data_IF_777163760700
#
_entry.id   IF_777163760700
#
_cell.length_a   1.000
_cell.length_b   1.000
_cell.length_c   1.000
_cell.angle_alpha   90.00
_cell.angle_beta   90.00
_cell.angle_gamma   90.00
#
_symmetry.space_group_name_H-M   'P 1'
#
loop_
_entity.id
_entity.type
_entity.pdbx_description
1 polymer ?
#
# COMPACT_ATOMS: atom_id res chain seq x y z
N UNK A 1 20.06 -9.02 -24.51
CA UNK A 1 19.87 -8.03 -23.03
C UNK A 1 20.75 -8.71 -22.01
N UNK A 2 21.02 -8.10 -21.52
CA UNK A 2 22.07 -8.26 -20.06
C UNK A 2 21.15 -8.24 -18.76
N UNK A 3 21.01 -9.05 -18.27
CA UNK A 3 20.22 -8.54 -16.55
C UNK A 3 21.48 -8.52 -15.53
N UNK A 4 21.96 -7.28 -15.36
CA UNK A 4 22.99 -7.23 -14.27
C UNK A 4 22.74 -7.66 -13.00
N UNK A 5 21.33 -7.58 -11.98
CA UNK A 5 20.50 -7.45 -10.79
C UNK A 5 19.11 -8.34 -11.47
N UNK A 6 18.77 -9.43 -11.52
CA UNK A 6 17.66 -9.70 -11.44
C UNK A 6 16.87 -9.66 -10.78
N UNK A 7 16.57 -9.73 -9.00
CA UNK A 7 15.89 -9.01 -8.08
C UNK A 7 15.73 -7.85 -8.31
N UNK A 8 16.01 -6.62 -9.08
CA UNK A 8 15.50 -5.24 -9.25
C UNK A 8 14.62 -5.60 -10.28
N UNK A 9 14.82 -6.31 -11.59
CA UNK A 9 14.03 -6.54 -12.94
C UNK A 9 12.68 -7.16 -12.53
N UNK A 10 12.78 -8.24 -12.08
CA UNK A 10 11.41 -9.08 -11.86
C UNK A 10 11.24 -9.59 -10.89
N UNK A 11 10.10 -10.16 -10.90
CA UNK A 11 9.67 -10.60 -9.20
C UNK A 11 8.77 -11.62 -10.15
N UNK A 12 8.32 -13.22 -9.10
CA UNK A 12 7.50 -14.29 -9.54
C UNK A 12 8.00 -14.93 -10.84
N UNK A 13 7.21 -15.59 -11.83
CA UNK A 13 7.42 -15.77 -13.27
C UNK A 13 7.37 -14.98 -14.18
N UNK A 14 7.67 -13.51 -13.73
CA UNK A 14 7.90 -12.53 -14.83
C UNK A 14 8.93 -12.65 -15.69
N UNK A 15 10.31 -13.19 -15.33
CA UNK A 15 11.03 -13.32 -16.05
C UNK A 15 10.80 -13.98 -16.91
N UNK A 16 10.64 -15.37 -16.89
CA UNK A 16 10.40 -16.61 -17.95
C UNK A 16 9.58 -16.08 -18.84
N UNK A 17 8.32 -15.20 -18.87
CA UNK A 17 7.62 -14.41 -19.76
C UNK A 17 8.31 -13.14 -20.80
N UNK A 18 9.09 -12.79 -20.05
CA UNK A 18 9.84 -11.67 -21.08
C UNK A 18 11.04 -12.21 -21.48
N UNK A 19 11.49 -13.11 -20.91
CA UNK A 19 12.56 -13.61 -22.06
C UNK A 19 11.94 -14.50 -23.01
N UNK A 20 10.98 -15.48 -22.80
CA UNK A 20 10.27 -15.95 -23.84
C UNK A 20 9.48 -14.95 -25.45
N UNK A 21 9.41 -13.78 -24.92
CA UNK A 21 8.90 -13.00 -25.99
C UNK A 21 10.34 -12.43 -25.93
N UNK A 22 11.45 -11.91 -25.61
CA UNK A 22 12.92 -11.44 -26.05
C UNK A 22 13.35 -12.37 -26.95
N UNK A 23 13.10 -13.55 -26.79
CA UNK A 23 13.66 -15.14 -27.47
C UNK A 23 13.09 -15.14 -29.12
N UNK A 24 11.49 -14.55 -29.02
CA UNK A 24 11.21 -14.53 -30.17
C UNK A 24 10.76 -13.80 -31.26
N UNK A 25 11.90 -12.44 -30.90
CA UNK A 25 12.31 -11.53 -31.19
C UNK A 25 14.01 -11.60 -31.75
N UNK A 26 14.73 -12.73 -31.25
CA UNK A 26 15.94 -13.46 -31.56
C UNK A 26 16.69 -12.74 -30.74
N UNK A 27 16.76 -12.17 -29.79
CA UNK A 27 17.22 -11.57 -28.72
C UNK A 27 17.78 -12.23 -27.28
N UNK A 28 18.52 -12.95 -27.46
CA UNK A 28 19.46 -13.28 -26.39
C UNK A 28 19.26 -12.67 -25.14
N UNK A 29 18.85 -13.59 -23.63
CA UNK A 29 19.34 -12.53 -22.58
C UNK A 29 20.42 -13.15 -21.64
N UNK A 30 21.31 -12.55 -21.05
CA UNK A 30 22.37 -12.86 -20.52
C UNK A 30 21.89 -12.56 -18.77
N UNK A 31 22.25 -13.93 -18.19
CA UNK A 31 21.94 -13.65 -16.41
C UNK A 31 23.69 -14.10 -15.73
N UNK A 32 24.14 -13.77 -14.99
CA UNK A 32 25.18 -13.89 -14.68
C UNK A 32 24.93 -15.40 -13.72
N UNK A 33 24.08 -15.95 -13.17
CA UNK A 33 23.92 -16.16 -12.23
C UNK A 33 23.71 -18.02 -13.05
N UNK A 34 24.03 -17.78 -14.28
CA UNK A 34 23.85 -18.64 -15.51
C UNK A 34 25.57 -19.24 -16.44
N UNK A 35 26.04 -18.03 -16.34
CA UNK A 35 27.13 -17.90 -16.69
C UNK A 35 27.07 -18.03 -18.35
N UNK A 36 26.08 -17.74 -19.01
CA UNK A 36 25.80 -17.82 -20.26
C UNK A 36 24.24 -17.21 -21.04
N UNK A 37 23.87 -16.87 -22.18
CA UNK A 37 22.55 -17.05 -22.28
C UNK A 37 21.68 -17.94 -22.13
N UNK A 38 20.80 -17.55 -21.31
CA UNK A 38 18.98 -18.08 -20.44
C UNK A 38 18.92 -19.15 -21.68
N UNK A 39 18.80 -20.19 -21.84
CA UNK A 39 18.00 -21.20 -22.63
C UNK A 39 16.86 -21.69 -21.77
N UNK A 40 15.30 -21.21 -22.11
CA UNK A 40 14.20 -21.64 -21.40
C UNK A 40 14.04 -22.94 -21.85
N UNK A 41 14.57 -23.75 -22.83
CA UNK A 41 14.70 -25.35 -23.21
C UNK A 41 15.12 -26.07 -21.97
N UNK A 42 16.29 -25.70 -21.84
CA UNK A 42 16.88 -26.48 -20.47
C UNK A 42 16.09 -25.90 -19.05
N UNK A 43 16.20 -27.39 -18.00
CA UNK A 43 15.28 -27.37 -16.94
C UNK A 43 15.94 -26.36 -16.32
N UNK A 44 17.65 -26.31 -16.04
CA UNK A 44 18.22 -26.24 -15.00
C UNK A 44 18.14 -24.47 -15.03
N UNK A 45 18.26 -24.06 -15.88
CA UNK A 45 18.12 -22.67 -16.30
C UNK A 45 16.81 -22.21 -15.78
N UNK A 46 15.66 -23.23 -16.41
CA UNK A 46 14.21 -22.56 -15.92
C UNK A 46 14.08 -22.97 -14.13
N UNK A 47 14.71 -23.74 -13.64
CA UNK A 47 14.84 -23.64 -12.22
C UNK A 47 15.78 -22.38 -11.13
N UNK A 48 16.39 -22.15 -12.01
CA UNK A 48 17.27 -20.99 -11.49
C UNK A 48 16.16 -19.52 -11.59
N UNK A 49 15.86 -19.33 -12.77
CA UNK A 49 14.62 -18.50 -12.81
C UNK A 49 13.76 -18.79 -11.83
N UNK A 50 13.09 -19.50 -11.18
CA UNK A 50 11.90 -19.84 -10.70
C UNK A 50 12.37 -19.66 -9.45
N UNK A 51 14.37 -20.00 -8.50
CA UNK A 51 13.88 -19.52 -7.54
C UNK A 51 14.57 -18.10 -6.95
N UNK A 52 14.99 -17.69 -8.15
CA UNK A 52 15.45 -16.28 -8.20
C UNK A 52 14.04 -15.06 -8.16
N UNK A 53 13.09 -15.23 -8.95
CA UNK A 53 11.90 -15.48 -9.04
C UNK A 53 11.09 -15.48 -7.70
N UNK A 54 10.61 -16.51 -6.95
CA UNK A 54 10.47 -16.35 -5.31
C UNK A 54 11.57 -15.79 -4.57
N UNK A 55 12.68 -15.70 -4.68
CA UNK A 55 13.40 -14.89 -3.58
C UNK A 55 12.92 -13.34 -4.07
N UNK A 56 12.90 -12.90 -5.16
CA UNK A 56 12.69 -11.29 -5.32
C UNK A 56 11.23 -11.34 -5.12
N UNK A 57 9.84 -12.01 -5.03
CA UNK A 57 8.74 -11.76 -5.19
C UNK A 57 8.52 -11.85 -3.38
N UNK A 58 9.37 -12.98 -2.55
CA UNK A 58 9.40 -13.01 -0.78
C UNK A 58 9.90 -11.36 -0.69
N UNK A 59 10.62 -10.65 -0.77
CA UNK A 59 11.05 -9.60 -0.51
C UNK A 59 9.54 -8.52 -0.93
N UNK A 60 9.22 -8.60 -2.30
CA UNK A 60 8.27 -7.31 -2.87
C UNK A 60 7.52 -7.44 -1.74
N UNK A 61 6.79 -8.88 -1.28
CA UNK A 61 5.94 -8.75 -0.61
C UNK A 61 6.26 -8.36 0.96
N UNK A 62 6.99 -8.32 1.04
CA UNK A 62 7.63 -8.15 2.71
C UNK A 62 7.15 -6.60 2.48
N UNK A 63 7.96 -6.03 1.95
CA UNK A 63 8.13 -4.55 1.55
C UNK A 63 6.66 -3.81 1.42
N UNK A 64 5.87 -4.82 0.67
CA UNK A 64 4.39 -4.36 0.57
C UNK A 64 3.55 -4.56 1.63
N UNK A 65 3.72 -5.80 2.35
CA UNK A 65 2.93 -6.21 3.88
C UNK A 65 3.44 -5.07 5.22
N UNK A 66 4.54 -4.69 5.18
CA UNK A 66 5.37 -3.65 6.01
C UNK A 66 4.55 -2.23 5.62
N UNK A 67 4.60 -1.80 4.23
CA UNK A 67 3.80 -0.39 4.10
C UNK A 67 2.50 -0.83 4.36
N UNK A 68 1.84 -1.84 3.96
CA UNK A 68 0.32 -1.78 4.14
C UNK A 68 -0.01 -1.67 5.61
N UNK A 69 0.74 -2.53 6.52
CA UNK A 69 0.77 -2.30 7.69
C UNK A 69 1.32 -1.08 8.51
N UNK A 70 2.05 -0.12 8.27
CA UNK A 70 2.48 0.81 8.84
C UNK A 70 1.47 1.74 8.14
N UNK A 71 1.11 1.94 7.05
CA UNK A 71 -0.41 2.97 6.31
C UNK A 71 -2.04 2.55 7.24
N UNK A 72 -1.60 1.20 7.66
CA UNK A 72 -3.35 0.93 8.88
C UNK A 72 -2.82 1.30 10.22
N UNK A 73 -1.26 1.29 10.51
CA UNK A 73 -1.27 1.95 11.57
C UNK A 73 -1.69 3.36 11.89
N UNK A 74 -1.53 4.10 10.78
CA UNK A 74 -1.22 5.11 10.66
C UNK A 74 -2.99 6.00 10.60
N UNK A 75 -3.83 5.14 9.75
CA UNK A 75 -4.88 5.65 9.65
C UNK A 75 -5.80 4.89 11.24
N UNK A 76 -5.48 3.54 11.60
CA UNK A 76 -5.89 3.68 13.00
C UNK A 76 -5.57 4.28 14.11
N UNK A 77 -4.73 4.81 14.43
CA UNK A 77 -3.82 5.91 15.38
C UNK A 77 -4.37 7.17 15.21
N UNK A 78 -4.35 7.67 14.28
CA UNK A 78 -4.19 9.14 13.63
C UNK A 78 -6.03 9.25 13.02
N UNK A 79 -6.66 8.57 12.60
CA UNK A 79 -7.93 8.90 11.74
C UNK A 79 -7.74 9.15 10.24
N UNK A 80 -6.43 9.10 10.01
CA UNK A 80 -6.32 9.47 8.47
C UNK A 80 -6.39 8.93 7.34
N UNK A 81 -7.19 9.90 5.98
CA UNK A 81 -7.03 9.49 5.12
C UNK A 81 -5.71 8.70 3.82
N UNK A 82 -5.35 8.25 3.45
CA UNK A 82 -4.52 8.41 3.07
C UNK A 82 -4.28 8.15 1.56
N UNK A 83 -4.84 8.47 0.77
CA UNK A 83 -5.47 8.83 -0.02
C UNK A 83 -6.43 8.70 -1.25
N UNK A 84 -6.57 8.63 -2.91
CA UNK A 84 -7.59 7.99 -3.51
C UNK A 84 -8.82 8.42 -3.14
N UNK A 85 -9.52 8.37 -4.18
CA UNK A 85 -10.86 8.26 -4.71
C UNK A 85 -11.82 7.71 -2.80
N UNK A 86 -12.47 8.97 -2.17
CA UNK A 86 -13.15 8.58 -0.95
C UNK A 86 -14.47 7.35 -1.41
N UNK A 87 -14.56 6.20 -0.71
CA UNK A 87 -16.14 5.68 -0.63
C UNK A 87 -17.15 6.55 -1.16
N UNK A 88 -17.99 6.03 -1.91
CA UNK A 88 -19.06 6.39 -1.61
C UNK A 88 -20.02 6.39 -0.80
N UNK A 89 -20.75 7.65 -0.41
CA UNK A 89 -21.42 8.04 0.71
C UNK A 89 -20.46 8.67 1.69
N UNK A 90 -19.50 8.72 1.59
CA UNK A 90 -18.39 9.24 2.61
C UNK A 90 -17.87 10.92 1.56
N UNK A 91 -17.29 11.86 2.21
CA UNK A 91 -16.75 12.89 2.23
C UNK A 91 -15.29 12.90 2.65
N UNK A 92 -14.26 13.76 1.83
CA UNK A 92 -13.33 14.41 2.94
C UNK A 92 -13.57 15.56 3.50
N UNK A 93 -13.26 15.62 5.18
CA UNK A 93 -12.93 16.42 6.05
C UNK A 93 -11.61 17.11 6.31
N UNK A 94 -11.58 18.53 6.18
CA UNK A 94 -10.73 18.57 6.98
C UNK A 94 -10.02 18.56 8.03
N UNK A 95 -9.46 18.52 8.61
CA UNK A 95 -9.00 17.97 10.38
C UNK A 95 -7.54 18.94 10.92
N UNK A 96 -7.32 19.51 9.80
CA UNK A 96 -6.28 20.64 10.15
C UNK A 96 -4.78 20.27 10.43
N UNK A 97 -4.21 21.22 10.82
CA UNK A 97 -2.81 21.28 10.11
C UNK A 97 -1.90 19.58 10.33
N UNK A 98 -1.32 18.91 9.41
CA UNK A 98 -0.50 17.57 9.14
C UNK A 98 0.18 17.22 10.66
N UNK A 99 0.04 16.56 11.28
CA UNK A 99 0.95 15.66 12.46
C UNK A 99 2.61 16.20 12.77
N UNK A 100 3.15 16.02 11.10
CA UNK A 100 4.57 15.83 11.00
C UNK A 100 4.35 17.90 11.09
N UNK A 101 4.90 18.24 11.63
CA UNK A 101 5.45 19.77 11.62
C UNK A 101 5.98 20.29 10.39
N UNK A 102 7.14 19.52 10.22
CA UNK A 102 7.74 19.22 8.57
C UNK A 102 6.41 20.06 7.03
N UNK A 103 5.64 18.90 7.71
CA UNK A 103 4.87 18.83 6.50
C UNK A 103 3.29 19.93 6.45
N UNK A 104 3.28 20.60 8.18
CA UNK A 104 2.20 21.43 8.43
C UNK A 104 2.98 22.65 7.58
N UNK A 105 4.25 22.93 8.17
CA UNK A 105 4.88 24.38 7.72
C UNK A 105 4.96 24.29 6.11
N UNK A 106 5.24 22.96 4.88
CA UNK A 106 4.59 23.10 3.44
C UNK A 106 2.97 23.04 3.36
N UNK A 107 2.08 23.51 4.24
CA UNK A 107 1.05 24.16 4.36
C UNK A 107 0.24 23.02 3.63
N UNK A 108 1.01 21.44 4.29
CA UNK A 108 -0.20 20.64 4.44
C UNK A 108 -1.14 20.25 5.40
N UNK A 109 -2.47 19.87 4.99
CA UNK A 109 -3.73 19.72 5.76
C UNK A 109 -3.77 18.04 5.62
N UNK A 110 -4.53 17.79 7.29
CA UNK A 110 -4.86 16.56 7.18
C UNK A 110 -6.20 16.52 6.92
N UNK A 111 -6.53 15.33 6.20
CA UNK A 111 -8.25 15.14 5.39
C UNK A 111 -8.26 14.03 6.26
N UNK A 112 -9.55 13.58 7.14
CA UNK A 112 -10.53 12.27 7.42
C UNK A 112 -11.65 12.04 6.67
N UNK A 113 -11.97 10.92 7.12
CA UNK A 113 -13.65 10.44 6.07
C UNK A 113 -14.43 11.18 7.23
N UNK A 114 -15.55 11.69 6.79
CA UNK A 114 -16.55 11.85 6.88
C UNK A 114 -17.75 11.14 6.67
N UNK A 115 -19.14 11.16 7.21
CA UNK A 115 -20.19 10.79 6.29
C UNK A 115 -20.94 11.82 5.66
N UNK A 116 -21.06 11.70 4.05
CA UNK A 116 -21.84 13.03 3.28
C UNK A 116 -23.38 12.45 3.81
N UNK A 117 -23.74 13.80 4.36
CA UNK A 117 -25.05 13.48 4.77
C UNK A 117 -26.06 14.00 3.44
N UNK A 118 -26.06 13.88 2.18
CA UNK A 118 -26.72 13.86 0.72
C UNK A 118 -25.99 12.66 0.05
N UNK A 119 -25.50 11.98 0.09
CA UNK A 119 -25.53 10.69 -0.32
C UNK A 119 -25.02 8.96 0.53
N UNK A 120 -25.07 9.76 1.57
CA UNK A 120 -24.87 8.26 2.77
C UNK A 120 -26.88 7.36 2.77
N UNK A 121 -27.76 8.62 2.76
CA UNK A 121 -29.07 7.43 2.54
C UNK A 121 -29.15 6.67 1.89
N UNK A 122 -28.36 6.67 0.77
CA UNK A 122 -28.73 5.69 -0.23
C UNK A 122 -28.01 4.52 -0.70
N UNK A 123 -26.64 4.77 0.42
CA UNK A 123 -25.51 3.85 0.64
C UNK A 123 -26.08 3.19 1.78
N UNK A 124 -26.96 3.35 3.08
CA UNK A 124 -27.73 2.02 3.88
C UNK A 124 -28.19 1.05 3.47
N UNK A 125 -29.15 1.33 2.15
CA UNK A 125 -29.42 -0.28 2.27
C UNK A 125 -28.73 -1.22 1.87
N UNK A 126 -27.09 -1.30 1.25
CA UNK A 126 -26.17 -2.44 1.22
C UNK A 126 -25.57 -2.85 2.44
N UNK A 127 -25.23 -3.73 2.76
CA UNK A 127 -24.29 -4.12 4.15
C UNK A 127 -22.86 -4.02 3.80
N UNK A 128 -22.59 -2.67 4.01
CA UNK A 128 -21.36 -2.74 4.25
C UNK A 128 -20.58 -2.56 5.87
N UNK A 129 -19.80 -3.58 5.57
CA UNK A 129 -19.03 -4.64 6.55
C UNK A 129 -17.90 -3.71 6.87
N UNK A 130 -17.29 -2.62 5.85
CA UNK A 130 -16.70 -1.44 6.03
C UNK A 130 -17.00 -0.05 6.81
N UNK A 131 -17.84 -0.10 6.99
CA UNK A 131 -18.32 1.23 7.62
C UNK A 131 -19.16 1.09 9.17
N UNK A 132 -19.66 -0.17 9.35
CA UNK A 132 -19.58 -0.46 10.28
C UNK A 132 -18.30 -0.62 11.33
N UNK A 133 -16.90 -0.68 10.60
CA UNK A 133 -15.72 -1.07 11.22
C UNK A 133 -15.02 0.67 11.33
N UNK A 134 -15.24 1.64 10.84
CA UNK A 134 -15.46 2.97 11.21
C UNK A 134 -16.05 3.50 12.11
N UNK A 135 -17.61 3.13 11.85
CA UNK A 135 -17.83 4.04 13.22
C UNK A 135 -17.91 3.09 14.37
N UNK A 136 -17.90 2.03 14.80
CA UNK A 136 -17.63 1.30 16.18
C UNK A 136 -16.27 1.22 16.47
N UNK A 137 -15.25 2.51 16.05
CA UNK A 137 -14.36 2.91 16.49
C UNK A 137 -14.26 4.09 16.88
N UNK A 138 -15.03 5.30 16.55
CA UNK A 138 -15.43 6.04 16.68
C UNK A 138 -16.09 6.38 18.73
N UNK A 139 -16.99 5.64 18.47
CA UNK A 139 -17.69 5.31 20.00
C UNK A 139 -16.65 5.01 21.22
N UNK A 140 -15.20 4.37 20.70
CA UNK A 140 -14.12 3.76 21.79
C UNK A 140 -13.35 5.22 21.96
N UNK A 141 -13.36 5.97 20.93
CA UNK A 141 -11.94 7.15 21.24
C UNK A 141 -12.45 8.04 22.00
N UNK A 142 -13.93 8.16 21.58
CA UNK A 142 -14.33 9.71 23.19
C UNK A 142 -14.31 9.43 24.30
N UNK A 143 -13.45 8.29 24.61
CA UNK A 143 -13.61 8.06 26.32
C UNK A 143 -11.97 8.82 26.76
N UNK A 144 -11.55 9.63 26.06
CA UNK A 144 -10.16 9.77 26.10
C UNK A 144 -9.97 11.18 26.02
N UNK A 145 -10.51 12.07 26.78
CA UNK A 145 -10.73 13.97 27.46
C UNK A 145 -11.61 14.22 28.19
N UNK A 146 -11.66 13.80 29.52
CA UNK A 146 -12.51 14.71 30.25
C UNK A 146 -11.66 14.57 31.59
N UNK A 147 -10.04 15.04 32.00
CA UNK A 147 -9.56 15.13 33.12
C UNK A 147 -9.32 16.42 33.30
N UNK A 148 -9.54 16.98 33.85
CA UNK A 148 -9.36 18.65 34.98
C UNK A 148 -8.58 19.72 34.00
N UNK A 149 -9.24 20.79 33.84
CA UNK A 149 -8.92 22.24 34.07
C UNK A 149 -9.70 23.14 34.53
N UNK A 150 -10.13 23.06 35.72
CA UNK A 150 -10.82 23.85 36.73
C UNK A 150 -10.57 25.74 36.37
N UNK A 151 -11.16 25.98 36.50
CA UNK A 151 -10.76 28.07 36.55
C UNK A 151 -10.07 28.10 37.47
N UNK A 152 -8.82 28.76 37.81
CA UNK A 152 -8.27 30.17 38.67
C UNK A 152 -9.21 31.18 37.91
N UNK A 153 -9.88 32.17 38.98
CA UNK A 153 -10.46 33.44 39.07
C UNK A 153 -9.47 34.03 39.83
N UNK A 154 -9.31 35.58 39.89
CA UNK A 154 -8.11 36.01 39.84
C UNK A 154 -7.11 36.17 40.99
#
# INVERSE_FOLDING_TARGET
MVLAEFERGFAAGQAQSTIAQLNAYGVQSWLPEVEGPVDLGEPEHRAVLSMLGHQSQREVLRNRFRTAAAMAAQVRAQGRHLGGRPPYGCRLVDAGPHPNKVHAQWGRRWHRLDIDTVTAPCVALAPLRCMTRFLNRRTKGSRWRHRASGPRVP
#
